data_IF_259931693792
#
_entry.id   IF_259931693792
#
_cell.length_a   1.000
_cell.length_b   1.000
_cell.length_c   1.000
_cell.angle_alpha   90.00
_cell.angle_beta   90.00
_cell.angle_gamma   90.00
#
_symmetry.space_group_name_H-M   'P 1'
#
loop_
_entity.id
_entity.type
_entity.pdbx_description
1 polymer ?
#
# COMPACT_ATOMS: atom_id res chain seq x y z
N UNK A 1 -5.73 -21.49 8.51
CA UNK A 1 -6.29 -21.80 6.78
C UNK A 1 -7.68 -21.51 6.89
N UNK A 2 -8.78 -20.81 6.98
CA UNK A 2 -9.84 -20.77 6.91
C UNK A 2 -10.37 -21.06 5.32
N UNK A 3 -11.84 -22.27 4.85
CA UNK A 3 -12.39 -22.33 3.80
C UNK A 3 -12.68 -21.31 3.74
N UNK A 4 -12.98 -20.75 1.82
CA UNK A 4 -13.88 -19.81 1.19
C UNK A 4 -15.12 -20.18 1.68
N UNK A 5 -16.18 -19.25 1.58
CA UNK A 5 -17.87 -19.16 1.43
C UNK A 5 -18.80 -18.55 0.74
N UNK A 6 -18.52 -19.40 -0.61
CA UNK A 6 -18.61 -18.93 -1.67
C UNK A 6 -20.13 -18.34 -1.76
N UNK A 7 -21.08 -18.66 -0.84
CA UNK A 7 -22.52 -17.87 -0.51
C UNK A 7 -22.28 -17.03 0.09
N UNK A 8 -21.70 -16.79 0.86
CA UNK A 8 -21.39 -15.01 1.72
C UNK A 8 -20.36 -14.21 0.64
N UNK A 9 -19.41 -14.82 0.20
CA UNK A 9 -18.09 -14.04 0.15
C UNK A 9 -18.00 -13.85 -1.37
N UNK A 10 -18.66 -14.71 -2.26
CA UNK A 10 -18.37 -15.57 -3.51
C UNK A 10 -17.39 -16.08 -4.11
N UNK A 11 -17.05 -16.66 -5.28
CA UNK A 11 -16.38 -17.48 -5.51
C UNK A 11 -14.93 -16.83 -5.55
N UNK A 12 -13.54 -17.79 -5.21
CA UNK A 12 -12.35 -16.92 -5.40
C UNK A 12 -11.81 -17.90 -7.17
N UNK A 13 -11.65 -17.22 -8.12
CA UNK A 13 -11.04 -18.01 -9.25
C UNK A 13 -9.59 -17.39 -9.58
N UNK A 14 -8.92 -18.64 -9.99
CA UNK A 14 -7.52 -18.35 -10.49
C UNK A 14 -7.59 -18.54 -11.96
N UNK A 15 -7.13 -17.37 -12.88
CA UNK A 15 -7.21 -17.56 -13.76
C UNK A 15 -5.81 -17.32 -14.54
N UNK A 16 -6.02 -17.43 -16.11
CA UNK A 16 -4.42 -17.36 -16.30
C UNK A 16 -4.28 -16.13 -17.45
N UNK A 17 -2.90 -15.77 -17.94
CA UNK A 17 -3.02 -14.41 -18.43
C UNK A 17 -3.86 -13.89 -19.55
N UNK A 18 -4.62 -14.98 -20.15
CA UNK A 18 -6.03 -14.50 -20.86
C UNK A 18 -7.33 -14.83 -20.52
N UNK A 19 -7.19 -14.75 -19.03
CA UNK A 19 -8.34 -14.41 -18.51
C UNK A 19 -9.09 -16.32 -18.28
N UNK A 20 -8.46 -17.17 -18.78
CA UNK A 20 -9.12 -18.28 -18.67
C UNK A 20 -9.12 -19.20 -17.48
N UNK A 21 -10.05 -19.87 -16.75
CA UNK A 21 -10.39 -20.26 -15.63
C UNK A 21 -9.19 -21.52 -15.48
N UNK A 22 -8.47 -21.57 -14.77
CA UNK A 22 -7.84 -22.30 -13.63
C UNK A 22 -8.20 -23.31 -13.15
N UNK A 23 -8.29 -22.91 -12.03
CA UNK A 23 -8.32 -23.75 -10.59
C UNK A 23 -9.80 -22.70 -9.86
N UNK A 24 -10.27 -23.36 -8.67
CA UNK A 24 -10.68 -22.54 -7.78
C UNK A 24 -10.20 -22.19 -6.40
N UNK A 25 -9.53 -21.36 -6.00
CA UNK A 25 -9.21 -21.11 -4.51
C UNK A 25 -9.99 -21.02 -3.26
N UNK A 26 -9.89 -22.81 -2.73
CA UNK A 26 -10.80 -23.18 -1.39
C UNK A 26 -10.23 -22.26 -0.47
N UNK A 27 -9.07 -21.77 -0.22
CA UNK A 27 -8.78 -20.84 0.81
C UNK A 27 -9.86 -19.29 1.35
N UNK A 28 -9.67 -19.18 2.12
CA UNK A 28 -10.19 -17.79 2.07
C UNK A 28 -8.74 -16.92 1.93
N UNK A 29 -9.43 -16.16 1.02
CA UNK A 29 -7.83 -14.96 0.64
C UNK A 29 -8.73 -13.47 1.39
N UNK A 30 -9.73 -13.33 1.73
CA UNK A 30 -9.68 -12.12 2.34
C UNK A 30 -9.67 -11.91 4.04
N UNK A 31 -9.07 -13.04 3.93
CA UNK A 31 -7.98 -13.02 5.69
C UNK A 31 -6.48 -12.20 5.57
N UNK A 32 -6.17 -11.73 6.66
CA UNK A 32 -4.61 -11.23 6.59
C UNK A 32 -4.05 -12.16 6.30
N UNK A 33 -2.88 -11.70 5.80
CA UNK A 33 -1.59 -13.19 5.92
C UNK A 33 -0.94 -13.52 6.91
N UNK A 34 -0.47 -14.68 7.09
CA UNK A 34 0.64 -14.98 8.56
C UNK A 34 1.51 -14.34 8.97
N UNK A 35 1.47 -13.85 8.39
CA UNK A 35 2.71 -12.64 9.00
C UNK A 35 2.31 -11.58 10.05
N UNK A 36 3.60 -10.25 10.55
CA UNK A 36 3.71 -9.89 11.25
C UNK A 36 3.77 -8.28 10.21
N UNK A 37 3.91 -7.51 10.91
CA UNK A 37 3.93 -6.30 9.37
C UNK A 37 5.46 -5.83 9.17
N UNK A 38 6.24 -6.06 10.22
CA UNK A 38 7.90 -6.29 10.40
C UNK A 38 8.18 -7.63 9.55
N UNK A 39 7.85 -8.27 9.78
CA UNK A 39 7.86 -9.78 8.93
C UNK A 39 7.83 -9.32 7.40
N UNK A 40 6.49 -9.06 6.88
CA UNK A 40 6.41 -8.56 5.52
C UNK A 40 6.89 -7.78 4.86
N UNK A 41 7.21 -6.83 5.74
CA UNK A 41 8.15 -5.56 5.17
C UNK A 41 9.46 -5.61 4.95
N UNK A 42 10.40 -6.51 5.73
CA UNK A 42 11.27 -6.93 5.46
C UNK A 42 11.30 -8.44 4.16
N UNK A 43 10.71 -9.32 4.27
CA UNK A 43 10.87 -9.75 3.31
C UNK A 43 10.51 -9.10 1.80
N UNK A 44 9.41 -8.62 1.20
CA UNK A 44 9.28 -7.29 0.67
C UNK A 44 10.84 -6.76 0.32
N UNK A 45 11.13 -6.79 1.07
CA UNK A 45 12.62 -5.67 0.82
C UNK A 45 13.33 -6.67 0.55
N UNK A 46 13.62 -7.88 0.90
CA UNK A 46 14.84 -9.07 0.98
C UNK A 46 14.57 -9.69 -0.94
N UNK A 47 13.43 -9.66 -0.88
CA UNK A 47 13.10 -9.73 -2.50
C UNK A 47 12.89 -8.90 -3.30
N UNK A 48 13.71 -7.39 -2.92
CA UNK A 48 13.81 -6.54 -4.07
C UNK A 48 12.98 -5.66 -4.53
N UNK A 49 11.80 -5.92 -4.03
CA UNK A 49 10.36 -5.33 -3.37
C UNK A 49 10.27 -3.99 -2.86
N UNK A 50 9.46 -3.07 -2.26
CA UNK A 50 9.38 -1.99 -1.77
C UNK A 50 8.07 -2.05 -0.92
N UNK A 51 7.91 -1.62 0.43
CA UNK A 51 6.84 -1.72 1.37
C UNK A 51 5.96 -0.01 1.09
N UNK A 52 5.05 -0.09 0.79
CA UNK A 52 4.10 1.32 1.46
C UNK A 52 3.23 0.86 2.00
N UNK A 53 2.93 1.24 3.42
CA UNK A 53 1.53 0.75 4.03
C UNK A 53 0.29 1.61 3.35
N UNK A 54 -0.66 1.13 3.06
CA UNK A 54 -1.57 2.24 2.22
C UNK A 54 -2.61 3.08 2.95
N UNK A 55 -3.37 4.00 2.68
CA UNK A 55 -4.07 4.84 3.45
C UNK A 55 -4.13 4.70 5.01
N UNK A 56 -2.56 4.93 5.78
CA UNK A 56 -2.58 5.18 6.83
C UNK A 56 -3.48 5.47 7.60
N UNK A 57 -4.23 6.44 7.17
CA UNK A 57 -5.09 7.16 8.26
C UNK A 57 -6.70 6.85 8.21
N UNK A 58 -7.37 5.81 6.91
CA UNK A 58 -8.34 5.66 6.93
C UNK A 58 -9.15 5.21 7.96
N UNK A 59 -10.41 4.99 8.60
CA UNK A 59 -10.60 4.27 9.38
C UNK A 59 -10.44 2.66 9.48
N UNK A 60 -11.29 2.23 8.81
CA UNK A 60 -11.50 0.67 8.31
C UNK A 60 -9.26 0.76 7.83
N UNK A 61 -8.95 -0.98 7.94
CA UNK A 61 -7.88 -1.51 7.69
C UNK A 61 -6.54 -0.36 7.28
N UNK A 62 -6.72 1.09 8.15
CA UNK A 62 -5.86 2.08 7.91
C UNK A 62 -4.36 1.60 9.10
N UNK A 63 -3.38 1.97 8.79
CA UNK A 63 -2.19 1.49 10.28
C UNK A 63 -2.59 2.22 11.47
N UNK A 64 -2.87 3.56 11.08
CA UNK A 64 -2.82 4.53 12.41
C UNK A 64 -3.94 4.16 13.70
N UNK A 65 -5.18 3.43 12.65
CA UNK A 65 -6.95 3.11 13.49
C UNK A 65 -6.34 1.67 14.27
N UNK A 66 -5.23 1.04 13.31
CA UNK A 66 -5.16 -0.07 13.98
C UNK A 66 -4.13 -0.47 15.15
N UNK A 67 -2.98 0.58 14.65
CA UNK A 67 -1.60 0.62 15.98
C UNK A 67 -1.39 1.66 16.89
N UNK A 68 -2.31 2.98 16.39
CA UNK A 68 -2.14 4.12 16.94
C UNK A 68 -0.73 5.08 16.40
N UNK A 69 0.00 4.41 15.94
CA UNK A 69 0.88 5.13 15.69
C UNK A 69 1.42 4.01 14.34
N UNK A 70 2.88 4.82 13.65
CA UNK A 70 3.63 4.33 12.72
C UNK A 70 4.77 3.82 13.64
N UNK A 71 5.34 2.15 13.32
CA UNK A 71 6.03 1.67 13.94
C UNK A 71 7.41 2.25 14.27
N UNK A 72 8.28 2.39 14.87
CA UNK A 72 9.34 3.02 14.83
C UNK A 72 10.57 2.21 14.23
N UNK A 73 11.63 2.50 13.18
CA UNK A 73 12.08 1.98 12.45
C UNK A 73 11.19 0.74 11.35
N UNK A 74 10.72 1.08 11.37
CA UNK A 74 9.82 -0.09 10.13
C UNK A 74 10.74 0.22 8.89
N UNK A 75 10.75 -1.06 7.89
CA UNK A 75 12.00 -0.42 6.91
C UNK A 75 10.84 0.03 5.47
N UNK A 76 10.11 0.94 5.81
CA UNK A 76 9.13 1.33 4.80
C UNK A 76 9.58 2.03 3.65
N UNK A 77 9.19 2.62 2.33
CA UNK A 77 9.39 3.22 1.44
C UNK A 77 9.17 4.59 1.67
N UNK A 78 7.64 4.58 1.78
CA UNK A 78 6.91 5.76 2.50
C UNK A 78 5.97 5.21 3.30
N UNK A 79 4.71 6.25 3.13
CA UNK A 79 3.39 6.08 3.83
C UNK A 79 2.47 6.81 2.93
N UNK A 80 1.43 5.83 2.92
CA UNK A 80 0.70 6.62 1.86
C UNK A 80 -0.59 6.86 2.85
N UNK A 81 -1.25 8.10 2.45
CA UNK A 81 -2.05 9.26 3.31
C UNK A 81 -3.58 8.87 2.25
N UNK A 82 -4.30 8.65 2.62
CA UNK A 82 -6.04 8.46 1.92
C UNK A 82 -6.01 10.18 0.87
N UNK A 83 -6.51 10.63 0.23
CA UNK A 83 -7.14 11.83 -0.85
C UNK A 83 -7.97 12.80 0.42
N UNK A 84 -8.39 12.64 1.24
CA UNK A 84 -9.04 13.16 2.39
C UNK A 84 -8.13 14.06 2.97
N UNK A 85 -7.08 14.19 3.21
CA UNK A 85 -6.38 14.73 4.28
C UNK A 85 -5.01 15.38 3.19
N UNK A 86 -4.61 16.22 3.61
CA UNK A 86 -3.34 16.91 3.07
C UNK A 86 -2.09 16.82 4.22
N UNK A 87 -0.93 16.43 3.05
CA UNK A 87 0.03 15.83 3.86
C UNK A 87 0.52 16.40 4.81
N UNK A 88 0.80 17.75 4.93
CA UNK A 88 1.26 18.82 6.17
C UNK A 88 0.24 18.21 7.16
N UNK A 89 -1.00 18.60 7.06
CA UNK A 89 -1.82 17.51 8.50
C UNK A 89 -1.93 16.66 8.88
N UNK A 90 -1.72 15.55 7.47
CA UNK A 90 -1.15 14.02 8.42
C UNK A 90 0.44 14.48 9.54
N UNK A 91 1.17 14.52 8.39
CA UNK A 91 2.11 15.12 9.20
C UNK A 91 2.03 15.12 10.81
N UNK A 92 1.69 16.39 11.43
CA UNK A 92 1.29 17.04 12.50
C UNK A 92 0.19 16.01 13.05
N UNK A 93 -0.76 15.58 12.52
CA UNK A 93 -1.69 15.33 13.28
C UNK A 93 -0.98 14.02 13.77
N UNK A 94 -0.52 12.99 12.85
CA UNK A 94 -0.24 11.40 13.16
C UNK A 94 1.17 11.47 13.76
N UNK A 95 1.77 12.22 13.87
CA UNK A 95 3.42 12.64 14.19
C UNK A 95 4.19 11.64 13.39
N UNK A 96 4.37 11.91 11.94
CA UNK A 96 4.96 11.07 11.31
C UNK A 96 5.96 11.34 10.68
N UNK A 97 7.05 10.18 10.71
CA UNK A 97 8.77 10.53 10.76
C UNK A 97 9.25 11.53 9.35
N UNK A 98 9.57 12.12 9.72
CA UNK A 98 10.09 13.62 8.59
C UNK A 98 11.30 12.51 7.88
N UNK A 99 11.71 11.48 7.76
CA UNK A 99 12.53 10.86 7.19
C UNK A 99 11.41 9.95 6.28
N UNK A 100 10.58 9.44 6.48
CA UNK A 100 9.74 8.97 5.39
C UNK A 100 8.95 10.06 4.64
N UNK A 101 8.95 9.49 3.25
CA UNK A 101 8.47 10.11 2.13
C UNK A 101 6.54 9.65 2.89
N UNK A 102 6.18 11.24 2.31
CA UNK A 102 4.18 10.46 2.39
C UNK A 102 3.81 10.69 1.37
N UNK A 103 3.21 9.75 0.73
CA UNK A 103 2.42 9.99 -0.75
C UNK A 103 0.94 9.65 -0.39
N UNK A 104 0.84 9.67 -2.00
CA UNK A 104 -0.91 9.25 -1.81
C UNK A 104 -1.24 9.00 -3.25
N UNK A 105 -2.20 8.19 -3.49
CA UNK A 105 -2.63 7.16 -4.21
C UNK A 105 -4.51 7.35 -4.26
N UNK A 106 -5.16 7.14 -5.62
CA UNK A 106 -6.64 7.86 -5.42
C UNK A 106 -7.46 6.55 -4.70
N UNK A 107 -6.76 5.20 -4.40
CA UNK A 107 -7.30 4.02 -3.73
C UNK A 107 -8.59 3.72 -4.09
N UNK A 108 -8.15 3.57 -5.71
CA UNK A 108 -9.47 3.72 -7.41
C UNK A 108 -10.30 2.31 -7.08
N UNK A 109 -11.57 2.25 -6.47
CA UNK A 109 -12.30 0.59 -6.85
C UNK A 109 -13.18 0.84 -7.75
N UNK A 110 -13.23 2.23 -8.62
CA UNK A 110 -13.91 2.21 -10.00
C UNK A 110 -13.37 3.08 -10.84
N UNK A 111 -13.62 2.86 -12.49
CA UNK A 111 -13.05 3.39 -13.13
C UNK A 111 -12.76 5.11 -13.15
N UNK A 112 -14.12 5.85 -12.83
CA UNK A 112 -13.77 6.48 -12.63
C UNK A 112 -13.02 7.65 -11.49
N UNK A 113 -12.31 6.79 -10.62
CA UNK A 113 -11.81 7.03 -9.69
C UNK A 113 -10.21 7.04 -9.81
N UNK A 114 -9.35 6.23 -11.08
CA UNK A 114 -8.27 6.05 -11.19
C UNK A 114 -7.84 7.35 -11.85
N UNK A 115 -6.66 7.78 -10.51
CA UNK A 115 -6.27 9.43 -11.51
C UNK A 115 -6.65 10.13 -10.45
N UNK A 116 -7.85 9.96 -9.79
CA UNK A 116 -7.98 11.41 -9.30
C UNK A 116 -6.81 11.88 -7.33
N UNK A 117 -6.15 11.02 -7.47
CA UNK A 117 -5.62 11.47 -6.52
C UNK A 117 -3.74 10.79 -6.63
N UNK A 118 -3.13 11.78 -7.05
CA UNK A 118 -1.25 10.96 -7.94
C UNK A 118 -0.31 11.58 -6.98
N UNK A 119 0.62 10.48 -6.80
CA UNK A 119 1.98 11.05 -6.25
C UNK A 119 3.25 11.15 -7.75
N UNK A 120 3.29 12.25 -8.32
CA UNK A 120 4.12 12.01 -9.23
C UNK A 120 5.74 11.78 -8.66
N UNK A 121 6.78 11.40 -9.47
CA UNK A 121 7.80 10.86 -9.14
C UNK A 121 9.09 11.49 -10.12
N UNK A 122 10.10 12.05 -9.93
CA UNK A 122 11.27 12.47 -10.69
C UNK A 122 12.06 10.87 -10.35
N UNK A 123 12.08 10.75 -11.28
CA UNK A 123 12.95 9.18 -11.78
C UNK A 123 14.14 9.55 -12.48
N UNK A 124 15.36 9.00 -12.41
CA UNK A 124 16.35 9.24 -12.97
C UNK A 124 16.96 7.57 -13.57
N UNK A 125 16.88 7.60 -15.15
CA UNK A 125 17.32 6.58 -15.43
C UNK A 125 15.85 5.76 -15.75
N UNK A 126 16.02 3.83 -15.70
CA UNK A 126 14.91 3.20 -15.64
C UNK A 126 13.82 3.10 -14.81
N UNK A 127 12.31 2.85 -15.18
CA UNK A 127 11.61 2.71 -13.78
C UNK A 127 11.70 1.40 -13.59
N UNK A 128 12.25 1.46 -12.52
CA UNK A 128 12.49 0.44 -11.68
C UNK A 128 12.29 1.00 -9.79
N UNK A 129 12.14 -0.40 -9.16
CA UNK A 129 11.81 -0.02 -7.62
C UNK A 129 12.66 0.71 -6.93
N UNK A 130 14.27 0.13 -7.45
CA UNK A 130 15.11 0.87 -6.92
C UNK A 130 15.39 2.34 -7.27
N UNK A 131 14.61 2.52 -8.32
CA UNK A 131 14.78 4.29 -8.75
C UNK A 131 13.63 4.98 -7.94
N UNK A 132 12.34 4.03 -8.13
CA UNK A 132 11.53 4.71 -7.17
C UNK A 132 11.84 4.44 -6.01
N UNK A 133 12.26 3.82 -4.69
CA UNK A 133 12.67 3.93 -3.60
C UNK A 133 13.57 4.95 -3.19
N UNK A 134 14.53 4.93 -4.74
CA UNK A 134 15.68 6.53 -4.27
C UNK A 134 15.18 7.73 -4.64
N UNK A 135 13.91 7.84 -5.41
CA UNK A 135 13.18 9.20 -5.59
C UNK A 135 12.37 9.64 -4.16
N UNK A 136 12.08 8.63 -3.74
CA UNK A 136 10.95 8.73 -2.26
C UNK A 136 12.09 9.03 -1.44
N UNK A 137 13.17 8.62 -1.06
CA UNK A 137 14.09 8.78 0.38
C UNK A 137 14.61 10.11 -0.26
N UNK A 138 14.88 10.31 -1.62
CA UNK A 138 15.94 11.81 -1.94
C UNK A 138 14.61 12.95 -1.47
N UNK A 139 13.16 12.42 -1.67
CA UNK A 139 12.13 13.35 -1.23
C UNK A 139 11.98 14.03 -2.69
N UNK A 140 12.34 13.51 -4.02
CA UNK A 140 12.03 13.63 -5.27
C UNK A 140 10.34 13.01 -6.35
N UNK A 141 9.83 14.12 -5.24
CA UNK A 141 7.82 13.66 -5.70
C UNK A 141 7.16 14.75 -5.44
N UNK A 142 5.87 15.04 -5.94
CA UNK A 142 4.86 16.34 -5.47
C UNK A 142 3.80 15.32 -5.51
N UNK A 143 2.93 15.84 -4.85
CA UNK A 143 1.34 15.07 -4.63
C UNK A 143 0.83 16.27 -5.00
N UNK A 144 0.01 15.69 -5.76
CA UNK A 144 -0.77 16.65 -6.48
C UNK A 144 -2.59 16.18 -5.97
N UNK A 145 -3.22 17.61 -5.72
CA UNK A 145 -4.75 18.17 -4.86
C UNK A 145 -5.51 17.77 -6.17
#
# INVERSE_FOLDING_TARGET
NLPNRPETLGEQFVVDAAGDFVRREERMLLLSAQLTLEELVTQVNALGGMAIPAHIDRPENGLIPLLGFVPPGLPVAALEISPNIAASVARAKFHLPDHLAVVRGSDAHWLDAIGSAVTELELEGTRSVANVARALREKRYAIQN
#
